data_IF_021811798864
#
_entry.id   IF_021811798864
#
_cell.length_a   1.000
_cell.length_b   1.000
_cell.length_c   1.000
_cell.angle_alpha   90.00
_cell.angle_beta   90.00
_cell.angle_gamma   90.00
#
_symmetry.space_group_name_H-M   'P 1'
#
loop_
_entity.id
_entity.type
_entity.pdbx_description
1 polymer ?
#
# COMPACT_ATOMS: atom_id res chain seq x y z
N UNK A 1 6.65 -41.74 21.69
CA UNK A 1 7.83 -41.24 22.00
C UNK A 1 9.03 -40.96 20.91
N UNK A 2 8.83 -40.00 20.76
CA UNK A 2 9.22 -39.39 19.80
C UNK A 2 10.27 -37.99 20.17
N UNK A 3 11.70 -38.17 20.32
CA UNK A 3 12.22 -37.55 20.81
C UNK A 3 12.68 -36.14 20.11
N UNK A 4 11.73 -34.50 20.47
CA UNK A 4 12.19 -33.55 20.11
C UNK A 4 13.77 -33.57 20.50
N UNK A 5 14.55 -33.13 19.67
CA UNK A 5 16.03 -33.00 19.40
C UNK A 5 16.12 -31.46 20.30
N UNK A 6 16.06 -30.59 21.57
CA UNK A 6 16.61 -29.47 21.53
C UNK A 6 17.87 -29.11 20.97
N UNK A 7 17.83 -28.03 19.98
CA UNK A 7 19.15 -27.47 19.39
C UNK A 7 19.20 -26.21 20.37
N UNK A 8 20.08 -27.41 21.31
CA UNK A 8 20.33 -25.85 21.97
C UNK A 8 21.86 -25.43 21.19
N UNK A 9 21.50 -24.28 20.19
CA UNK A 9 22.24 -23.27 20.22
C UNK A 9 22.97 -22.69 20.99
N UNK A 10 24.14 -22.87 20.91
CA UNK A 10 25.41 -22.27 21.73
C UNK A 10 25.21 -21.18 21.54
N UNK A 11 25.27 -20.01 23.24
CA UNK A 11 25.09 -18.90 23.03
C UNK A 11 26.73 -18.69 22.69
N UNK A 12 26.96 -17.81 22.19
CA UNK A 12 28.94 -17.49 21.74
C UNK A 12 29.22 -17.14 22.90
N UNK A 13 30.34 -17.41 23.57
CA UNK A 13 30.75 -16.64 24.67
C UNK A 13 30.41 -15.22 24.55
N UNK A 14 30.51 -15.06 25.83
CA UNK A 14 30.08 -13.93 25.82
C UNK A 14 31.26 -12.78 25.64
N UNK A 15 31.31 -12.14 24.63
CA UNK A 15 32.15 -10.87 24.27
C UNK A 15 32.84 -10.05 24.75
N UNK A 16 34.22 -10.00 25.23
CA UNK A 16 34.86 -9.09 26.34
C UNK A 16 34.30 -7.90 25.63
N UNK A 17 33.66 -7.36 26.23
CA UNK A 17 33.23 -5.95 25.96
C UNK A 17 34.71 -5.16 25.82
N UNK A 18 34.35 -4.40 24.43
CA UNK A 18 35.76 -3.35 24.10
C UNK A 18 35.54 -2.02 25.30
N UNK A 19 36.20 -2.51 26.53
CA UNK A 19 36.21 -1.24 27.18
C UNK A 19 37.10 0.01 26.31
N UNK A 20 38.02 0.05 25.77
CA UNK A 20 39.04 0.91 25.59
C UNK A 20 37.90 2.47 24.71
N UNK A 21 37.05 2.28 24.53
CA UNK A 21 36.47 3.61 24.19
C UNK A 21 36.48 4.69 25.71
N UNK A 22 36.15 4.02 26.69
CA UNK A 22 36.60 5.06 28.17
C UNK A 22 37.86 5.32 27.96
N UNK A 23 38.89 5.10 27.51
CA UNK A 23 40.37 5.37 27.91
C UNK A 23 41.14 6.29 26.76
N UNK A 24 39.56 6.77 25.49
CA UNK A 24 39.99 8.08 24.51
C UNK A 24 39.75 9.13 24.77
N UNK A 25 40.65 9.69 25.33
CA UNK A 25 40.39 11.59 25.76
C UNK A 25 41.10 12.72 24.73
N UNK A 26 40.31 13.40 24.16
CA UNK A 26 41.51 14.11 23.44
C UNK A 26 41.88 15.64 24.03
N UNK A 27 42.77 14.91 24.75
CA UNK A 27 44.23 16.35 25.64
C UNK A 27 44.71 17.21 24.56
N UNK A 28 43.98 18.04 24.00
CA UNK A 28 44.37 19.47 23.34
C UNK A 28 45.29 20.24 24.21
N UNK A 29 46.55 20.59 24.05
CA UNK A 29 47.18 21.80 25.24
C UNK A 29 47.87 22.97 23.54
N UNK A 30 46.42 23.93 24.71
CA UNK A 30 46.69 25.04 23.11
C UNK A 30 47.38 26.32 24.04
N UNK A 31 48.64 26.72 23.50
CA UNK A 31 49.30 27.53 23.65
C UNK A 31 48.90 29.52 23.44
N UNK A 32 48.92 30.22 24.77
CA UNK A 32 47.60 31.69 24.34
C UNK A 32 48.51 32.01 22.64
N UNK A 33 47.91 33.02 21.92
CA UNK A 33 47.91 33.46 20.92
C UNK A 33 48.07 34.52 21.36
N UNK A 34 49.38 35.33 21.36
CA UNK A 34 49.34 37.03 21.95
C UNK A 34 50.44 37.59 20.38
N UNK A 35 49.61 38.74 19.60
CA UNK A 35 50.01 39.76 18.67
C UNK A 35 50.32 40.81 18.88
N UNK A 36 51.59 41.06 19.07
CA UNK A 36 52.35 41.95 19.57
C UNK A 36 52.59 43.54 17.80
N UNK A 37 52.73 44.21 18.41
CA UNK A 37 53.53 44.86 17.02
C UNK A 37 53.44 46.72 17.84
N UNK A 38 54.19 47.11 17.43
CA UNK A 38 54.69 48.77 17.64
C UNK A 38 54.10 49.64 16.64
N UNK A 39 52.74 49.69 17.01
CA UNK A 39 51.91 50.61 16.41
C UNK A 39 52.04 52.20 16.63
N UNK A 40 52.79 52.22 17.69
CA UNK A 40 53.39 53.95 17.77
C UNK A 40 54.77 54.44 16.83
N UNK A 41 55.28 53.44 16.67
CA UNK A 41 56.71 53.53 15.93
C UNK A 41 56.57 53.53 14.57
N UNK A 42 54.82 52.82 13.80
CA UNK A 42 54.69 52.97 12.77
C UNK A 42 53.72 54.06 12.55
N UNK A 43 53.52 54.30 13.11
CA UNK A 43 52.06 55.43 12.69
C UNK A 43 52.97 56.62 13.24
N UNK A 44 54.12 56.81 13.58
CA UNK A 44 54.77 58.04 13.78
C UNK A 44 55.28 58.55 12.67
N UNK A 45 56.35 57.06 12.28
CA UNK A 45 56.88 56.87 10.46
C UNK A 45 55.76 57.59 9.44
N UNK A 46 54.25 56.63 9.69
CA UNK A 46 53.86 56.89 8.25
C UNK A 46 53.33 58.76 8.67
N UNK A 47 52.83 59.12 9.90
CA UNK A 47 52.55 60.33 10.06
C UNK A 47 53.72 61.95 9.29
N UNK A 48 55.09 60.77 9.32
CA UNK A 48 56.03 61.75 9.20
C UNK A 48 56.36 61.89 7.65
N UNK A 49 55.54 60.68 7.14
CA UNK A 49 56.13 60.53 5.71
C UNK A 49 54.74 61.51 4.90
N UNK A 50 53.14 61.11 5.65
CA UNK A 50 52.59 61.47 5.16
C UNK A 50 52.19 62.87 4.73
N UNK A 51 53.02 63.78 6.17
CA UNK A 51 53.04 65.71 6.37
C UNK A 51 53.96 66.07 4.91
N UNK A 52 54.99 65.03 4.04
CA UNK A 52 55.07 65.61 3.16
C UNK A 52 54.49 66.24 2.08
N UNK A 53 53.02 65.43 2.15
CA UNK A 53 51.91 65.81 1.11
C UNK A 53 51.23 66.83 1.58
N UNK A 54 51.36 67.24 2.59
CA UNK A 54 50.26 68.03 3.47
C UNK A 54 50.32 69.35 2.82
N UNK A 55 49.10 70.06 1.88
CA UNK A 55 49.40 71.30 2.09
C UNK A 55 49.92 71.46 0.37
N UNK A 56 50.64 70.67 -0.10
CA UNK A 56 51.04 70.16 -1.60
C UNK A 56 50.28 70.76 -2.48
N UNK A 57 50.90 71.70 -3.49
CA UNK A 57 50.31 72.04 -4.64
C UNK A 57 51.07 71.60 -5.75
N UNK A 58 50.24 71.14 -6.68
CA UNK A 58 50.92 70.14 -7.62
C UNK A 58 51.03 71.31 -9.00
N UNK A 59 52.45 71.33 -9.54
CA UNK A 59 52.41 71.95 -10.57
C UNK A 59 52.66 71.25 -11.91
N UNK A 60 52.61 71.99 -13.31
CA UNK A 60 52.57 70.64 -14.24
C UNK A 60 53.78 69.91 -14.77
N UNK A 61 54.69 70.54 -14.38
CA UNK A 61 56.17 70.16 -14.35
C UNK A 61 56.26 68.72 -13.56
N UNK A 62 55.79 69.03 -12.01
CA UNK A 62 56.33 68.05 -11.21
C UNK A 62 55.26 66.86 -11.41
N UNK A 63 54.37 66.74 -12.19
CA UNK A 63 53.25 65.64 -12.54
C UNK A 63 53.51 64.12 -12.59
N UNK A 64 54.86 63.77 -12.97
CA UNK A 64 55.92 62.60 -13.27
C UNK A 64 56.25 62.13 -11.95
N UNK A 65 57.03 63.36 -11.29
CA UNK A 65 57.44 62.76 -9.78
C UNK A 65 56.34 62.42 -9.09
N UNK A 66 55.45 62.99 -8.73
CA UNK A 66 54.13 62.71 -7.70
C UNK A 66 53.66 61.40 -8.24
N UNK A 67 53.20 61.34 -9.69
CA UNK A 67 52.72 59.96 -10.32
C UNK A 67 53.46 58.77 -9.36
N UNK A 68 54.43 59.05 -9.32
CA UNK A 68 55.90 58.15 -8.65
C UNK A 68 55.64 58.39 -7.62
N UNK A 69 55.42 58.97 -6.71
CA UNK A 69 54.87 59.05 -5.05
C UNK A 69 53.63 58.92 -4.82
N UNK A 70 52.70 58.96 -6.22
CA UNK A 70 51.01 57.87 -5.22
C UNK A 70 51.77 56.69 -6.12
N UNK A 71 52.11 55.72 -6.92
CA UNK A 71 52.64 54.85 -7.02
C UNK A 71 53.18 54.22 -5.41
N UNK A 72 54.20 54.52 -5.11
CA UNK A 72 55.14 54.41 -4.05
C UNK A 72 53.95 54.40 -2.07
N UNK A 73 53.09 55.04 -2.25
CA UNK A 73 51.78 54.98 -1.45
C UNK A 73 51.12 53.98 -1.50
N UNK A 74 50.79 53.79 -2.82
CA UNK A 74 49.77 52.32 -3.44
C UNK A 74 50.23 51.04 -2.74
N UNK A 75 52.18 51.30 -3.13
CA UNK A 75 52.90 50.03 -2.93
C UNK A 75 52.98 49.93 -1.03
N UNK A 76 53.17 50.42 -0.65
CA UNK A 76 53.44 50.75 1.16
C UNK A 76 51.70 50.37 1.99
N UNK A 77 50.41 50.98 1.11
CA UNK A 77 49.52 50.26 1.84
C UNK A 77 49.03 48.73 1.58
N UNK A 78 49.65 48.04 -0.05
CA UNK A 78 49.78 47.33 -0.13
C UNK A 78 50.64 46.37 0.79
N UNK A 79 51.81 46.70 1.09
CA UNK A 79 52.64 45.96 1.73
C UNK A 79 51.91 45.94 3.30
N UNK A 80 51.33 46.65 4.03
CA UNK A 80 50.84 46.48 5.19
C UNK A 80 49.52 45.89 5.36
N UNK A 81 48.70 45.86 4.11
CA UNK A 81 47.59 45.24 3.87
C UNK A 81 48.38 43.45 3.81
N UNK A 82 49.38 43.11 2.68
CA UNK A 82 49.66 41.92 2.70
C UNK A 82 50.45 40.97 3.77
N UNK A 83 51.04 41.95 4.63
CA UNK A 83 51.88 41.71 6.43
C UNK A 83 50.71 41.03 7.25
N UNK A 84 49.19 42.13 7.14
CA UNK A 84 48.10 42.02 7.31
C UNK A 84 47.39 40.55 7.42
N UNK A 85 47.73 40.30 5.90
CA UNK A 85 46.90 38.73 5.55
C UNK A 85 47.77 37.66 5.89
N UNK A 86 49.29 37.81 6.08
CA UNK A 86 49.60 36.83 6.12
C UNK A 86 50.35 36.27 7.46
N UNK A 87 49.68 37.36 8.06
CA UNK A 87 49.86 36.70 9.75
C UNK A 87 48.77 35.87 10.01
N UNK A 88 47.31 37.31 9.69
CA UNK A 88 46.07 35.98 9.75
C UNK A 88 46.41 34.46 9.02
N UNK A 89 46.93 34.44 7.83
CA UNK A 89 47.21 32.79 7.32
C UNK A 89 47.76 31.90 8.26
N UNK A 90 48.71 32.69 8.74
CA UNK A 90 50.03 31.65 9.72
C UNK A 90 49.13 31.00 10.59
N UNK A 91 48.49 32.49 11.24
CA UNK A 91 47.04 31.28 12.70
C UNK A 91 46.31 30.59 12.02
N UNK A 92 45.66 30.97 11.15
CA UNK A 92 44.46 30.26 10.61
C UNK A 92 45.41 28.69 10.25
N UNK A 93 45.64 28.58 9.49
CA UNK A 93 46.60 27.33 8.97
C UNK A 93 46.68 25.99 9.92
N UNK A 94 47.36 26.64 11.32
CA UNK A 94 47.87 25.41 12.40
C UNK A 94 46.22 25.25 12.79
N UNK A 95 45.10 25.67 13.10
CA UNK A 95 44.03 26.04 13.14
C UNK A 95 43.26 24.97 12.64
N UNK A 96 42.78 25.21 11.19
CA UNK A 96 42.57 24.49 10.66
C UNK A 96 43.08 22.86 9.76
N UNK A 97 44.22 22.94 10.16
CA UNK A 97 44.96 22.01 10.18
C UNK A 97 44.29 20.60 11.59
N UNK A 98 44.67 21.17 12.37
CA UNK A 98 44.25 20.54 13.31
C UNK A 98 42.30 20.07 13.49
N UNK A 99 41.99 21.21 12.96
CA UNK A 99 40.57 20.92 12.87
C UNK A 99 40.08 19.76 11.96
N UNK A 100 41.45 19.56 10.90
CA UNK A 100 41.01 18.56 9.56
C UNK A 100 41.15 17.28 10.28
N UNK A 101 41.95 17.26 11.27
CA UNK A 101 43.12 16.74 11.80
C UNK A 101 41.68 15.86 12.73
N UNK A 102 41.33 16.68 13.39
CA UNK A 102 40.15 16.00 14.60
C UNK A 102 38.85 15.41 13.37
N UNK A 103 38.39 16.19 12.80
CA UNK A 103 37.22 15.76 11.63
C UNK A 103 37.32 14.29 11.37
N UNK A 104 38.85 14.04 10.79
CA UNK A 104 39.08 13.01 10.13
C UNK A 104 39.50 11.72 10.90
N UNK A 105 39.02 11.70 12.37
CA UNK A 105 39.26 11.30 13.50
C UNK A 105 38.06 10.75 13.83
N UNK A 106 36.89 12.16 13.51
CA UNK A 106 35.60 11.76 14.12
C UNK A 106 35.06 10.93 12.64
N UNK A 107 35.32 11.16 11.67
CA UNK A 107 34.80 10.57 10.83
C UNK A 107 34.67 8.97 11.26
N UNK A 108 36.19 8.09 11.32
CA UNK A 108 36.71 7.08 11.29
C UNK A 108 35.79 6.36 12.57
N UNK A 109 35.22 7.41 13.58
CA UNK A 109 34.09 6.63 14.34
C UNK A 109 32.88 6.53 14.41
N UNK A 110 32.77 7.27 13.59
CA UNK A 110 31.40 7.46 12.60
C UNK A 110 31.31 6.17 11.96
N UNK A 111 32.27 5.54 10.52
CA UNK A 111 32.41 4.93 10.05
C UNK A 111 32.44 3.74 10.65
N UNK A 112 32.89 3.49 11.53
CA UNK A 112 33.14 2.38 12.50
C UNK A 112 31.58 2.17 13.12
N UNK A 113 31.34 3.12 13.52
CA UNK A 113 29.42 2.88 14.25
C UNK A 113 28.43 2.32 13.13
N UNK A 114 28.55 3.00 11.87
CA UNK A 114 27.16 2.67 10.96
C UNK A 114 28.13 1.24 10.41
N UNK A 115 29.21 0.56 10.54
CA UNK A 115 29.53 -0.43 10.29
C UNK A 115 29.03 -1.54 11.13
N UNK A 116 29.25 -1.21 12.05
CA UNK A 116 28.46 -2.31 13.38
C UNK A 116 26.74 -1.68 13.16
N UNK A 117 26.56 -0.85 13.25
CA UNK A 117 24.41 -0.80 13.28
C UNK A 117 24.07 -1.56 12.16
N UNK A 118 24.58 -1.27 10.82
CA UNK A 118 24.19 -2.71 10.11
C UNK A 118 24.76 -4.03 10.26
N UNK A 119 25.43 -4.48 10.77
CA UNK A 119 25.91 -5.88 11.10
C UNK A 119 25.25 -6.52 12.04
N UNK A 120 24.24 -5.50 13.28
CA UNK A 120 23.57 -5.78 14.60
C UNK A 120 21.72 -5.71 13.37
N UNK A 121 21.56 -5.21 12.38
CA UNK A 121 20.32 -4.56 12.03
C UNK A 121 20.49 -6.05 11.14
N UNK A 122 21.33 -6.37 10.32
CA UNK A 122 21.86 -7.41 9.30
C UNK A 122 21.29 -8.95 10.14
N UNK A 123 21.66 -9.23 11.31
CA UNK A 123 21.51 -10.06 12.45
C UNK A 123 20.15 -9.96 12.89
N UNK A 124 19.41 -9.11 13.66
CA UNK A 124 17.81 -9.15 14.00
C UNK A 124 17.25 -9.42 12.40
N UNK A 125 17.68 -8.74 11.08
CA UNK A 125 16.90 -9.01 9.93
C UNK A 125 16.36 -10.62 9.86
N UNK A 126 18.06 -11.39 9.81
CA UNK A 126 17.90 -12.76 9.98
C UNK A 126 17.52 -13.73 11.02
N UNK A 127 17.33 -13.38 11.99
CA UNK A 127 16.57 -13.87 13.41
C UNK A 127 15.15 -13.28 13.25
N UNK A 128 14.56 -12.17 12.47
CA UNK A 128 12.97 -12.02 12.78
C UNK A 128 12.28 -12.65 11.10
N UNK A 129 13.57 -12.96 10.35
CA UNK A 129 13.42 -14.14 8.85
C UNK A 129 13.02 -15.60 9.61
N UNK A 130 14.00 -16.07 10.19
CA UNK A 130 14.10 -17.18 10.81
C UNK A 130 12.76 -17.61 11.38
N UNK A 131 12.46 -16.43 12.29
CA UNK A 131 11.56 -16.55 13.38
C UNK A 131 10.37 -16.89 12.22
N UNK A 132 10.23 -15.60 11.44
CA UNK A 132 8.96 -16.07 10.34
C UNK A 132 8.65 -17.15 9.70
N UNK A 133 9.73 -17.73 9.16
CA UNK A 133 10.27 -19.52 8.96
C UNK A 133 9.66 -20.20 9.66
N UNK A 134 9.69 -20.26 10.88
CA UNK A 134 9.17 -20.86 11.67
C UNK A 134 7.70 -20.98 12.08
N UNK A 135 7.37 -19.94 12.43
CA UNK A 135 5.75 -19.49 12.80
C UNK A 135 5.09 -20.20 10.90
N UNK A 136 5.84 -19.69 9.85
CA UNK A 136 4.91 -20.28 8.52
C UNK A 136 4.82 -22.12 8.99
N UNK A 137 5.91 -22.89 9.11
CA UNK A 137 5.97 -24.16 9.81
C UNK A 137 4.97 -24.64 10.62
N UNK A 138 4.79 -23.65 11.71
CA UNK A 138 3.45 -23.77 12.86
C UNK A 138 2.26 -23.90 11.98
N UNK A 139 2.05 -22.42 11.30
CA UNK A 139 1.07 -22.24 10.79
C UNK A 139 0.46 -23.62 9.44
N UNK A 140 1.33 -24.28 8.75
CA UNK A 140 1.22 -25.14 7.98
C UNK A 140 0.93 -26.47 8.93
N UNK A 141 1.47 -27.20 9.67
CA UNK A 141 1.47 -27.74 10.39
C UNK A 141 0.15 -27.76 11.16
N UNK A 142 -0.53 -26.69 11.73
CA UNK A 142 -1.84 -26.84 12.15
C UNK A 142 -2.72 -26.62 11.11
N UNK A 143 -2.68 -25.61 9.84
CA UNK A 143 -3.74 -25.91 9.34
C UNK A 143 -3.81 -27.32 8.24
N UNK A 144 -2.95 -28.20 8.15
CA UNK A 144 -2.93 -29.96 7.87
C UNK A 144 -3.69 -30.47 9.28
N UNK A 145 -3.45 -30.48 9.91
CA UNK A 145 -3.90 -30.99 11.35
C UNK A 145 -5.36 -31.00 11.44
N UNK A 146 -5.79 -29.31 11.11
CA UNK A 146 -7.28 -29.12 11.13
C UNK A 146 -7.78 -29.26 9.87
N UNK A 147 -7.39 -30.08 9.06
CA UNK A 147 -7.82 -30.18 7.75
C UNK A 147 -8.34 -28.84 6.76
N UNK A 148 -7.26 -28.00 6.64
CA UNK A 148 -7.91 -26.83 5.83
C UNK A 148 -6.60 -25.99 5.56
N UNK A 149 -5.47 -26.89 4.38
CA UNK A 149 -4.59 -27.03 3.92
C UNK A 149 -4.88 -25.43 3.36
N UNK A 150 -5.84 -24.76 2.23
CA UNK A 150 -6.27 -24.13 1.28
C UNK A 150 -6.41 -22.77 2.39
N UNK A 151 -6.78 -22.84 3.19
CA UNK A 151 -7.02 -21.66 4.04
C UNK A 151 -5.63 -20.74 4.22
N UNK A 152 -5.63 -19.55 3.59
CA UNK A 152 -4.25 -18.66 3.79
C UNK A 152 -4.56 -17.85 5.00
N UNK A 153 -3.33 -17.82 6.10
CA UNK A 153 -3.02 -17.21 7.20
C UNK A 153 -2.22 -16.27 7.36
N UNK A 154 -2.58 -15.12 7.18
CA UNK A 154 -1.37 -13.85 7.06
C UNK A 154 -0.42 -13.88 8.52
N UNK A 155 0.87 -14.12 8.37
CA UNK A 155 1.83 -13.80 9.35
C UNK A 155 1.51 -12.50 10.22
N UNK A 156 0.86 -12.40 11.80
CA UNK A 156 0.61 -11.43 12.56
C UNK A 156 2.36 -10.79 12.65
N UNK A 157 2.49 -9.34 12.79
CA UNK A 157 3.53 -9.25 12.88
C UNK A 157 4.55 -9.32 14.73
N UNK A 158 3.11 -9.38 15.37
CA UNK A 158 3.62 -9.77 16.27
C UNK A 158 4.57 -10.82 16.92
N UNK A 159 3.60 -11.94 15.85
CA UNK A 159 3.73 -13.44 16.37
C UNK A 159 6.07 -13.52 15.89
N UNK A 160 6.09 -12.52 15.22
CA UNK A 160 7.67 -12.14 15.04
C UNK A 160 8.59 -11.83 16.11
N UNK A 161 8.04 -11.36 17.48
CA UNK A 161 8.65 -10.56 18.27
C UNK A 161 9.51 -11.32 19.18
N UNK A 162 10.30 -11.42 19.67
CA UNK A 162 11.20 -12.37 20.56
C UNK A 162 10.58 -12.44 21.68
N UNK A 163 9.61 -11.87 22.51
CA UNK A 163 8.36 -12.03 23.96
C UNK A 163 7.25 -12.71 23.50
N UNK A 164 6.96 -13.07 22.43
CA UNK A 164 5.82 -13.75 22.06
C UNK A 164 6.06 -15.26 22.44
N UNK A 165 5.05 -16.39 22.90
CA UNK A 165 4.86 -17.48 23.15
C UNK A 165 4.68 -18.31 22.55
N UNK A 166 5.48 -19.60 21.54
CA UNK A 166 4.94 -20.22 20.62
C UNK A 166 3.04 -21.01 20.90
N UNK A 167 3.13 -21.08 22.41
CA UNK A 167 1.82 -21.11 22.72
C UNK A 167 0.83 -20.27 22.31
N UNK A 168 0.75 -18.74 22.14
CA UNK A 168 -0.10 -17.82 22.35
C UNK A 168 -0.03 -17.89 20.52
N UNK A 169 0.93 -18.23 19.45
CA UNK A 169 1.01 -17.95 18.40
C UNK A 169 -0.26 -19.44 17.93
N UNK A 170 0.21 -20.27 18.68
CA UNK A 170 -0.93 -21.63 18.09
C UNK A 170 -2.42 -21.25 18.53
N UNK A 171 -2.96 -20.48 19.92
CA UNK A 171 -3.87 -20.45 20.35
C UNK A 171 -4.70 -19.28 19.22
N UNK A 172 -3.73 -18.51 18.65
CA UNK A 172 -4.19 -17.25 17.92
C UNK A 172 -4.44 -18.21 16.38
N UNK A 173 -3.79 -19.11 15.92
CA UNK A 173 -4.18 -19.52 14.46
C UNK A 173 -5.23 -20.68 14.92
N UNK A 174 -5.02 -20.75 16.06
CA UNK A 174 -6.20 -21.88 16.14
C UNK A 174 -7.80 -21.21 15.87
N UNK A 175 -7.69 -20.37 16.43
CA UNK A 175 -8.89 -19.48 17.00
C UNK A 175 -9.27 -18.80 15.34
N UNK A 176 -8.50 -18.29 14.67
CA UNK A 176 -8.58 -17.78 13.09
C UNK A 176 -9.52 -18.87 12.21
N UNK A 177 -8.54 -20.32 12.79
CA UNK A 177 -9.43 -21.65 11.78
C UNK A 177 -10.17 -21.96 12.34
N UNK A 178 -10.90 -21.68 14.11
CA UNK A 178 -12.14 -21.91 14.30
C UNK A 178 -13.28 -20.99 13.92
N UNK A 179 -12.81 -19.84 13.28
CA UNK A 179 -13.48 -18.58 13.00
C UNK A 179 -13.83 -19.16 11.81
N UNK A 180 -12.95 -19.03 10.37
CA UNK A 180 -13.03 -19.49 9.11
C UNK A 180 -14.28 -20.96 9.53
N UNK A 181 -13.94 -22.52 9.79
CA UNK A 181 -14.81 -23.32 10.20
C UNK A 181 -15.75 -22.68 9.96
N UNK A 182 -16.36 -22.17 10.87
CA UNK A 182 -17.98 -21.67 11.43
C UNK A 182 -18.59 -20.63 9.86
N UNK A 183 -17.52 -20.18 9.70
CA UNK A 183 -18.55 -19.31 8.27
C UNK A 183 -18.55 -20.52 7.14
N UNK A 184 -17.74 -21.38 6.55
CA UNK A 184 -17.89 -22.32 5.77
C UNK A 184 -19.58 -22.99 6.58
N UNK A 185 -19.15 -23.40 7.56
CA UNK A 185 -19.99 -24.11 7.96
C UNK A 185 -21.92 -23.21 7.84
N UNK A 186 -21.44 -21.84 8.31
CA UNK A 186 -23.26 -21.37 7.68
C UNK A 186 -23.31 -20.89 5.92
N UNK A 187 -22.27 -20.70 5.87
CA UNK A 187 -22.59 -20.45 4.28
C UNK A 187 -23.04 -22.15 3.87
N UNK A 188 -22.58 -23.06 4.24
CA UNK A 188 -23.34 -24.47 3.96
C UNK A 188 -24.52 -24.39 4.35
N UNK A 189 -25.06 -24.01 5.50
CA UNK A 189 -26.05 -23.94 5.88
C UNK A 189 -27.25 -23.46 5.23
N UNK A 190 -27.16 -22.10 5.08
CA UNK A 190 -27.39 -21.18 4.25
C UNK A 190 -27.72 -21.85 2.51
N UNK A 191 -26.92 -22.40 2.50
CA UNK A 191 -26.84 -22.68 1.03
C UNK A 191 -27.81 -24.16 1.04
N UNK A 192 -27.62 -24.84 2.18
CA UNK A 192 -28.37 -26.47 2.25
C UNK A 192 -30.05 -26.41 2.75
N UNK A 193 -30.66 -24.60 3.00
CA UNK A 193 -31.57 -24.16 3.28
C UNK A 193 -32.34 -23.83 1.89
N UNK A 194 -31.60 -23.08 1.25
CA UNK A 194 -31.84 -22.56 0.17
C UNK A 194 -32.37 -23.94 -1.03
N UNK A 195 -31.51 -25.09 -0.57
CA UNK A 195 -31.64 -26.10 -1.84
C UNK A 195 -32.82 -26.86 -1.31
N UNK A 196 -33.46 -26.71 -0.20
CA UNK A 196 -33.89 -27.68 0.21
C UNK A 196 -35.68 -26.80 0.02
N UNK A 197 -35.64 -25.51 0.24
CA UNK A 197 -36.32 -24.87 -0.47
C UNK A 197 -36.74 -24.97 -1.69
N UNK A 198 -35.98 -24.81 -2.92
CA UNK A 198 -35.97 -25.09 -4.14
C UNK A 198 -36.68 -26.39 -3.92
N UNK A 199 -36.15 -28.01 -3.64
CA UNK A 199 -36.72 -28.89 -3.29
C UNK A 199 -38.37 -28.63 -3.30
N UNK A 200 -38.51 -27.96 -2.45
CA UNK A 200 -39.96 -27.87 -1.59
C UNK A 200 -40.68 -27.23 -2.65
N UNK A 201 -40.17 -25.83 -3.04
CA UNK A 201 -41.36 -25.45 -4.46
C UNK A 201 -41.50 -26.35 -5.52
N UNK A 202 -40.27 -27.13 -6.42
CA UNK A 202 -40.35 -27.81 -7.23
C UNK A 202 -41.26 -28.75 -6.78
N UNK A 203 -41.75 -29.92 -5.75
CA UNK A 203 -42.41 -30.68 -5.23
C UNK A 203 -43.54 -30.28 -5.22
N UNK A 204 -44.08 -28.98 -4.41
CA UNK A 204 -45.45 -28.50 -4.75
C UNK A 204 -45.91 -28.36 -5.92
N UNK A 205 -44.61 -27.61 -6.96
CA UNK A 205 -45.27 -27.16 -7.63
C UNK A 205 -45.54 -28.77 -8.74
N UNK A 206 -44.80 -29.21 -9.09
CA UNK A 206 -45.17 -30.61 -9.49
C UNK A 206 -46.60 -31.44 -9.62
N UNK A 207 -46.57 -31.67 -7.66
CA UNK A 207 -47.89 -32.15 -7.60
C UNK A 207 -48.89 -31.18 -7.56
N UNK A 208 -48.52 -29.89 -7.83
CA UNK A 208 -50.24 -29.18 -8.50
C UNK A 208 -50.52 -29.53 -9.80
N UNK A 209 -49.21 -29.58 -10.64
CA UNK A 209 -49.45 -29.90 -12.28
C UNK A 209 -49.70 -31.14 -12.29
N UNK A 210 -49.73 -32.06 -11.84
CA UNK A 210 -50.29 -33.97 -11.67
C UNK A 210 -51.77 -33.43 -11.52
N UNK A 211 -52.22 -32.35 -10.47
CA UNK A 211 -53.61 -32.27 -9.90
C UNK A 211 -54.01 -31.54 -11.55
N UNK A 212 -53.89 -30.77 -11.43
CA UNK A 212 -54.48 -29.87 -12.65
C UNK A 212 -54.11 -30.40 -14.47
N UNK A 213 -53.42 -31.34 -14.71
CA UNK A 213 -53.55 -31.95 -16.04
C UNK A 213 -52.63 -30.98 -16.64
N UNK A 214 -51.58 -29.37 -16.14
CA UNK A 214 -51.02 -28.55 -17.65
C UNK A 214 -49.95 -27.92 -15.79
N UNK A 215 -49.18 -27.72 -16.85
CA UNK A 215 -48.20 -27.21 -15.70
C UNK A 215 -47.35 -25.77 -15.92
N UNK A 216 -47.41 -25.25 -14.54
CA UNK A 216 -46.64 -23.83 -15.07
C UNK A 216 -45.33 -23.58 -14.60
N UNK A 217 -44.53 -22.47 -15.04
CA UNK A 217 -42.98 -22.76 -15.38
C UNK A 217 -42.85 -22.43 -13.68
N UNK A 218 -41.14 -22.64 -13.67
CA UNK A 218 -40.68 -22.38 -11.74
C UNK A 218 -40.49 -20.78 -11.65
N UNK A 219 -40.72 -20.22 -13.04
CA UNK A 219 -40.18 -18.72 -13.04
C UNK A 219 -41.27 -18.09 -12.38
N UNK A 220 -42.73 -18.80 -12.60
CA UNK A 220 -44.16 -17.62 -11.88
C UNK A 220 -43.54 -18.06 -10.44
N UNK A 221 -42.66 -18.68 -9.71
CA UNK A 221 -43.03 -18.71 -7.95
C UNK A 221 -41.56 -18.46 -7.60
N UNK A 222 -40.75 -17.59 -8.35
CA UNK A 222 -39.50 -16.92 -7.92
C UNK A 222 -39.59 -16.20 -6.58
N UNK A 223 -40.98 -15.41 -6.41
CA UNK A 223 -41.32 -14.70 -5.30
C UNK A 223 -41.27 -15.76 -4.07
N UNK A 224 -41.28 -17.14 -4.23
CA UNK A 224 -41.29 -18.32 -3.58
C UNK A 224 -40.02 -19.06 -3.04
N UNK A 225 -39.20 -18.46 -3.58
CA UNK A 225 -37.65 -18.45 -3.63
C UNK A 225 -37.02 -17.34 -2.68
N UNK A 226 -37.78 -16.51 -1.96
CA UNK A 226 -37.52 -15.40 -0.97
C UNK A 226 -36.81 -16.28 0.79
N UNK A 227 -35.93 -15.31 1.35
CA UNK A 227 -36.35 -16.31 2.80
C UNK A 227 -37.26 -16.16 3.32
N UNK A 228 -38.23 -14.96 3.19
CA UNK A 228 -39.10 -14.15 4.01
C UNK A 228 -40.57 -14.89 3.84
N UNK A 229 -40.50 -16.25 3.17
CA UNK A 229 -41.85 -16.14 2.99
C UNK A 229 -41.81 -17.89 3.71
N UNK A 230 -42.35 -17.82 4.59
CA UNK A 230 -43.19 -19.70 4.63
C UNK A 230 -43.15 -20.83 4.20
N UNK A 231 -42.68 -22.17 4.23
CA UNK A 231 -42.75 -22.83 3.56
C UNK A 231 -44.58 -23.22 3.18
N UNK A 232 -45.47 -22.79 3.72
CA UNK A 232 -47.17 -23.02 4.23
C UNK A 232 -47.38 -22.00 3.41
N UNK A 233 -46.93 -20.64 3.11
CA UNK A 233 -47.29 -19.82 2.60
C UNK A 233 -46.70 -19.53 1.20
N UNK A 234 -45.69 -19.83 0.94
CA UNK A 234 -45.00 -20.80 -0.98
C UNK A 234 -46.17 -21.86 -1.01
N UNK A 235 -46.46 -22.88 -0.43
CA UNK A 235 -47.39 -23.73 -1.00
C UNK A 235 -48.94 -23.50 -1.13
N UNK A 236 -48.66 -22.43 -0.56
CA UNK A 236 -50.56 -21.42 -0.72
C UNK A 236 -50.44 -20.87 -1.80
N UNK A 237 -49.22 -20.11 -2.08
CA UNK A 237 -49.15 -18.84 -3.50
C UNK A 237 -48.65 -19.97 -4.90
N UNK A 238 -48.11 -21.18 -4.54
CA UNK A 238 -48.16 -22.01 -5.77
C UNK A 238 -49.49 -22.40 -5.83
N UNK A 239 -50.75 -23.25 -4.57
CA UNK A 239 -51.51 -23.37 -4.98
C UNK A 239 -52.90 -22.67 -5.86
N UNK A 240 -52.68 -21.53 -5.14
CA UNK A 240 -53.63 -20.38 -5.88
C UNK A 240 -53.33 -20.05 -7.10
N UNK A 241 -51.77 -19.75 -7.63
CA UNK A 241 -51.56 -19.84 -8.69
C UNK A 241 -52.08 -20.59 -10.35
N UNK A 242 -52.44 -22.03 -9.27
CA UNK A 242 -52.78 -23.01 -10.39
C UNK A 242 -54.09 -23.17 -10.60
N UNK A 243 -54.95 -23.24 -9.14
CA UNK A 243 -55.87 -22.68 -9.19
C UNK A 243 -56.73 -21.63 -10.18
N UNK A 244 -56.12 -19.97 -9.80
CA UNK A 244 -56.19 -19.02 -11.08
C UNK A 244 -55.59 -19.02 -12.64
N UNK A 245 -54.75 -20.01 -12.91
CA UNK A 245 -54.69 -20.68 -14.41
C UNK A 245 -55.73 -21.72 -14.76
N UNK A 246 -55.71 -22.41 -13.72
CA UNK A 246 -57.27 -23.29 -13.91
C UNK A 246 -58.72 -22.72 -14.37
N UNK A 247 -58.74 -21.56 -13.95
CA UNK A 247 -59.85 -21.18 -13.84
C UNK A 247 -59.83 -20.15 -15.22
N UNK A 248 -59.26 -19.32 -15.56
CA UNK A 248 -59.15 -18.72 -16.52
C UNK A 248 -58.80 -19.75 -18.25
N UNK A 249 -57.96 -21.08 -17.95
CA UNK A 249 -58.34 -21.70 -19.24
C UNK A 249 -59.97 -22.45 -19.14
N UNK A 250 -60.48 -22.18 -18.11
CA UNK A 250 -62.19 -22.86 -18.50
C UNK A 250 -62.67 -21.66 -18.65
N UNK A 251 -62.42 -20.67 -18.38
CA UNK A 251 -63.08 -18.97 -18.83
C UNK A 251 -62.83 -18.77 -20.13
N UNK A 252 -61.54 -19.61 -20.75
CA UNK A 252 -61.06 -19.56 -22.53
C UNK A 252 -61.78 -20.47 -22.89
N UNK A 253 -62.46 -21.43 -22.88
CA UNK A 253 -62.88 -22.66 -23.35
C UNK A 253 -63.84 -21.90 -24.53
N UNK A 254 -64.00 -21.97 -25.44
CA UNK A 254 -64.94 -21.12 -26.44
C UNK A 254 -66.46 -21.83 -26.67
N UNK A 255 -67.28 -21.34 -25.97
CA UNK A 255 -68.68 -21.44 -26.21
C UNK A 255 -69.11 -21.71 -27.70
N UNK A 256 -69.89 -23.22 -27.50
CA UNK A 256 -70.52 -23.12 -29.62
C UNK A 256 -71.62 -22.42 -29.69
N UNK A 257 -71.13 -21.64 -30.77
CA UNK A 257 -72.05 -20.82 -31.32
C UNK A 257 -72.42 -21.84 -32.77
N UNK A 258 -73.88 -21.81 -32.24
CA UNK A 258 -74.32 -22.81 -33.47
C UNK A 258 -74.54 -22.01 -34.74
N UNK A 259 -74.56 -22.46 -35.62
CA UNK A 259 -74.89 -22.39 -37.34
C UNK A 259 -76.22 -22.06 -37.62
N UNK A 260 -76.61 -21.31 -38.32
CA UNK A 260 -77.59 -21.67 -39.26
C UNK A 260 -76.95 -21.56 -40.55
N UNK A 261 -77.27 -22.50 -41.66
CA UNK A 261 -77.21 -22.59 -42.87
C UNK A 261 -76.87 -21.94 -43.89
N UNK A 262 -75.91 -22.58 -44.70
CA UNK A 262 -76.07 -22.65 -46.31
C UNK A 262 -76.79 -21.63 -47.33
N UNK A 263 -76.59 -21.15 -48.50
CA UNK A 263 -75.61 -21.38 -49.56
C UNK A 263 -74.80 -20.11 -50.42
N UNK A 264 -73.95 -21.14 -51.43
CA UNK A 264 -73.09 -20.08 -52.27
C UNK A 264 -73.65 -19.28 -53.23
N UNK A 265 -72.80 -18.62 -54.04
CA UNK A 265 -71.46 -19.15 -54.62
C UNK A 265 -70.36 -17.79 -54.75
N UNK A 266 -69.23 -18.01 -55.38
CA UNK A 266 -68.27 -17.15 -56.02
C UNK A 266 -67.59 -15.29 -55.45
N UNK A 267 -66.18 -16.00 -55.28
CA UNK A 267 -64.93 -14.95 -55.82
C UNK A 267 -63.82 -14.52 -54.56
N UNK A 268 -62.64 -15.98 -55.16
CA UNK A 268 -61.52 -14.93 -56.32
C UNK A 268 -60.92 -13.70 -55.16
N UNK A 269 -59.87 -13.27 -54.63
CA UNK A 269 -58.78 -13.43 -54.97
C UNK A 269 -57.64 -13.68 -53.50
N UNK A 270 -56.28 -14.28 -54.35
CA UNK A 270 -55.32 -13.97 -52.94
C UNK A 270 -54.79 -12.59 -52.36
N UNK A 271 -54.74 -13.18 -51.06
CA UNK A 271 -53.10 -12.49 -50.64
C UNK A 271 -52.20 -13.44 -49.62
N UNK A 272 -50.91 -13.48 -49.74
CA UNK A 272 -50.05 -14.13 -49.33
C UNK A 272 -49.56 -12.67 -48.07
N UNK A 273 -49.39 -13.01 -46.53
CA UNK A 273 -48.51 -12.09 -45.89
C UNK A 273 -47.66 -12.56 -44.81
N UNK A 274 -46.51 -12.92 -45.29
CA UNK A 274 -45.64 -13.73 -44.62
C UNK A 274 -45.36 -12.94 -42.94
N UNK A 275 -45.19 -13.88 -41.79
CA UNK A 275 -44.68 -13.79 -40.64
C UNK A 275 -43.25 -13.27 -40.81
N UNK A 276 -42.37 -12.96 -40.19
CA UNK A 276 -41.16 -12.33 -40.52
C UNK A 276 -40.60 -13.38 -38.81
N UNK A 277 -39.38 -13.84 -39.31
CA UNK A 277 -38.44 -14.53 -38.19
C UNK A 277 -37.83 -13.70 -37.40
N UNK A 278 -37.97 -14.48 -36.53
CA UNK A 278 -38.06 -13.67 -35.03
C UNK A 278 -35.92 -13.72 -34.91
N UNK A 279 -35.17 -12.63 -34.72
CA UNK A 279 -34.09 -12.74 -34.39
C UNK A 279 -33.52 -12.83 -33.41
N UNK A 280 -31.82 -13.81 -32.62
CA UNK A 280 -31.96 -13.99 -31.20
C UNK A 280 -31.80 -12.92 -30.61
N UNK A 281 -31.85 -12.94 -29.29
CA UNK A 281 -32.22 -12.21 -28.73
C UNK A 281 -30.82 -11.74 -27.90
N UNK A 282 -29.41 -11.24 -28.33
CA UNK A 282 -28.54 -11.46 -27.26
C UNK A 282 -28.94 -10.51 -26.14
N UNK A 283 -29.06 -10.80 -24.92
CA UNK A 283 -29.46 -10.37 -23.48
C UNK A 283 -28.07 -9.60 -23.34
N UNK A 284 -27.55 -8.17 -23.45
CA UNK A 284 -26.66 -7.49 -22.90
C UNK A 284 -27.35 -6.93 -21.51
N UNK A 285 -26.68 -7.50 -20.13
CA UNK A 285 -26.65 -6.91 -19.11
C UNK A 285 -25.57 -5.86 -18.97
N UNK A 286 -26.20 -4.14 -18.72
CA UNK A 286 -25.40 -3.20 -17.94
C UNK A 286 -25.40 -3.62 -16.53
N UNK A 287 -24.15 -3.47 -16.45
CA UNK A 287 -24.05 -3.05 -14.77
C UNK A 287 -23.42 -1.57 -14.46
N UNK A 288 -24.29 -0.94 -13.73
CA UNK A 288 -23.31 0.16 -13.04
C UNK A 288 -22.93 0.51 -12.13
N UNK A 289 -21.61 1.04 -11.42
CA UNK A 289 -21.08 0.69 -10.05
C UNK A 289 -20.66 2.20 -9.42
N UNK A 290 -20.83 2.71 -8.58
CA UNK A 290 -20.45 3.98 -7.85
C UNK A 290 -19.25 3.06 -6.95
N UNK A 291 -18.16 3.64 -7.21
CA UNK A 291 -16.53 3.63 -6.26
C UNK A 291 -16.11 4.76 -5.33
N UNK A 292 -16.35 4.95 -4.05
CA UNK A 292 -15.68 5.77 -3.46
C UNK A 292 -14.12 5.16 -3.09
N UNK A 293 -12.82 5.85 -3.24
CA UNK A 293 -11.78 5.41 -3.08
C UNK A 293 -10.99 6.65 -2.49
N UNK A 294 -9.89 6.45 -1.91
CA UNK A 294 -8.63 6.97 -1.44
C UNK A 294 -7.50 7.53 -2.44
N UNK A 295 -7.21 8.86 -2.65
CA UNK A 295 -6.45 9.00 -3.75
C UNK A 295 -5.09 8.66 -3.83
N UNK A 296 -4.75 7.46 -3.34
CA UNK A 296 -3.57 6.80 -2.79
C UNK A 296 -3.88 5.38 -3.92
N UNK A 297 -4.96 5.43 -4.05
CA UNK A 297 -5.88 4.14 -4.70
C UNK A 297 -6.11 4.34 -6.22
N UNK A 298 -5.48 5.36 -6.75
CA UNK A 298 -5.68 5.31 -8.26
C UNK A 298 -5.70 4.44 -9.00
N UNK A 299 -4.19 4.57 -8.86
CA UNK A 299 -3.39 3.86 -10.18
C UNK A 299 -4.13 1.91 -9.62
N UNK A 300 -4.57 1.47 -8.34
CA UNK A 300 -4.80 0.22 -8.67
C UNK A 300 -6.57 0.17 -9.44
N UNK A 301 -7.16 1.36 -8.74
CA UNK A 301 -8.42 1.53 -9.72
C UNK A 301 -8.35 1.88 -10.92
N UNK A 302 -7.62 2.34 -11.41
CA UNK A 302 -7.25 2.60 -13.00
C UNK A 302 -6.86 1.25 -13.65
N UNK A 303 -6.42 0.59 -12.78
CA UNK A 303 -5.79 -1.08 -13.18
C UNK A 303 -6.95 -1.93 -12.86
N UNK A 304 -8.33 -2.53 -12.27
CA UNK A 304 -8.79 -2.78 -12.39
C UNK A 304 -10.53 -2.48 -13.35
N UNK A 305 -10.37 -1.43 -13.65
CA UNK A 305 -10.95 -0.40 -15.01
C UNK A 305 -10.31 -1.01 -15.92
N UNK A 306 -8.86 -1.26 -16.25
CA UNK A 306 -8.51 -1.77 -17.63
C UNK A 306 -8.85 -3.43 -17.30
N UNK A 307 -8.36 -3.94 -16.84
CA UNK A 307 -9.49 -5.24 -16.48
C UNK A 307 -10.37 -5.84 -17.17
N UNK A 308 -11.31 -4.90 -16.32
CA UNK A 308 -13.06 -4.53 -17.34
C UNK A 308 -13.20 -4.65 -18.46
N UNK A 309 -12.55 -3.39 -18.92
CA UNK A 309 -12.71 -2.85 -20.11
C UNK A 309 -12.19 -4.36 -21.69
N UNK A 310 -11.78 -5.92 -21.17
CA UNK A 310 -10.99 -6.88 -21.83
C UNK A 310 -12.34 -7.45 -21.56
N UNK A 311 -13.32 -7.78 -20.96
CA UNK A 311 -14.37 -8.17 -20.84
C UNK A 311 -15.52 -7.52 -21.37
N UNK A 312 -15.80 -6.51 -21.34
CA UNK A 312 -16.83 -5.79 -22.10
C UNK A 312 -16.53 -4.41 -21.77
N UNK A 313 -17.43 -3.40 -22.51
CA UNK A 313 -17.42 -1.82 -23.10
C UNK A 313 -17.62 -1.13 -21.25
N UNK A 314 -16.56 -0.31 -21.00
CA UNK A 314 -16.44 0.19 -19.79
C UNK A 314 -16.79 1.64 -19.81
N UNK A 315 -18.02 2.72 -19.66
CA UNK A 315 -18.03 3.98 -19.76
C UNK A 315 -17.94 4.12 -18.71
N UNK A 316 -16.79 5.36 -18.08
CA UNK A 316 -16.62 6.02 -16.91
C UNK A 316 -17.47 7.49 -16.98
N UNK A 317 -18.39 7.55 -16.35
CA UNK A 317 -19.21 8.78 -15.90
C UNK A 317 -18.60 9.94 -14.97
#
# INVERSE_FOLDING_TARGET
MAQTAEILEALPPAQEQPAGLALLDLNVTATPLVITWDKDAVSTLLDTVLAQYAGLEVQEADVPAIKNEMAGLNRLKERMDNARKDIKRRIAGPLDGFDAEVKALIARIVDARAALDTQVKDFERRDREGRRAAVQCVVDNIKSCEGVPELDIPINPSWLNKSTRQAEIHEDIKRIIAAYKRECEETRRMEQAKADRIALVEATAKAQAEQHGFALPLSKFAACLTPDISGEDAAGIIGQAYAAEAKAREESKPTPVVKPADPRPDSFIEQEEGFPFAPPVNVACTLTLSVKYAPKYEDTVQEALALLRTVGLVTVF
#
